data_IF_785892145376
#
_entry.id   IF_785892145376
#
_cell.length_a   1.000
_cell.length_b   1.000
_cell.length_c   1.000
_cell.angle_alpha   90.00
_cell.angle_beta   90.00
_cell.angle_gamma   90.00
#
_symmetry.space_group_name_H-M   'P 1'
#
loop_
_entity.id
_entity.type
_entity.pdbx_description
1 polymer ?
#
# COMPACT_ATOMS: atom_id res chain seq x y z
N UNK A 1 -6.41 0.53 20.50
CA UNK A 1 -5.48 0.31 21.60
C UNK A 1 -5.29 0.47 23.06
N UNK A 2 -5.56 1.92 23.45
CA UNK A 2 -5.71 2.61 25.07
C UNK A 2 -7.03 1.86 25.38
N UNK A 3 -8.05 2.04 24.65
CA UNK A 3 -9.33 1.15 25.18
C UNK A 3 -9.27 -0.18 26.20
N UNK A 4 -8.96 -1.10 25.32
CA UNK A 4 -8.80 -2.46 25.12
C UNK A 4 -7.54 -2.60 26.25
N UNK A 5 -7.07 -2.11 26.85
CA UNK A 5 -5.68 -1.92 27.54
C UNK A 5 -6.24 -1.52 28.92
N UNK A 6 -7.62 -1.00 28.92
CA UNK A 6 -8.21 -0.63 30.53
C UNK A 6 -9.59 -2.17 30.42
N UNK A 7 -9.24 -3.06 29.63
CA UNK A 7 -10.17 -4.57 29.64
C UNK A 7 -10.07 -5.01 30.83
N UNK A 8 -10.52 -5.70 31.31
CA UNK A 8 -9.99 -7.11 32.44
C UNK A 8 -9.26 -7.97 30.99
N UNK A 9 -8.23 -8.04 31.48
CA UNK A 9 -7.65 -9.13 29.86
C UNK A 9 -6.20 -8.52 29.68
N UNK A 10 -5.60 -9.41 29.00
CA UNK A 10 -4.09 -8.98 28.00
C UNK A 10 -4.59 -8.99 26.73
N UNK A 11 -3.87 -8.10 25.88
CA UNK A 11 -4.18 -7.69 24.58
C UNK A 11 -3.21 -8.87 24.31
N UNK A 12 -2.97 -10.26 23.53
CA UNK A 12 -1.86 -10.75 23.08
C UNK A 12 -1.42 -10.20 21.59
N UNK A 13 -2.17 -10.08 21.05
CA UNK A 13 -2.25 -9.70 19.13
C UNK A 13 -2.45 -9.13 19.02
N UNK A 14 -2.68 -8.34 17.62
CA UNK A 14 -3.39 -7.60 16.74
C UNK A 14 -3.64 -7.42 15.46
N UNK A 15 -4.73 -7.34 15.03
CA UNK A 15 -4.89 -8.03 13.57
C UNK A 15 -5.44 -6.70 13.15
N UNK A 16 -5.15 -6.70 11.43
CA UNK A 16 -5.43 -4.86 10.77
C UNK A 16 -5.98 -5.15 9.98
N UNK A 17 -7.49 -4.60 9.56
CA UNK A 17 -8.08 -4.83 8.50
C UNK A 17 -8.53 -3.56 7.91
N UNK A 18 -8.74 -3.06 7.08
CA UNK A 18 -8.20 -1.53 6.00
C UNK A 18 -9.57 -1.98 4.56
N UNK A 19 -10.16 -0.62 4.93
CA UNK A 19 -10.56 -0.36 3.01
C UNK A 19 -9.08 -0.25 2.44
N UNK A 20 -9.43 -1.45 1.07
CA UNK A 20 -8.49 -1.38 0.36
C UNK A 20 -8.41 -0.48 -1.13
N UNK A 21 -7.41 -0.33 -1.66
CA UNK A 21 -6.89 0.74 -2.93
C UNK A 21 -7.26 1.65 -2.44
N UNK A 22 -7.34 2.51 -1.18
CA UNK A 22 -7.24 3.71 -0.76
C UNK A 22 -5.09 4.11 -0.65
N UNK A 23 -4.60 4.57 -1.24
CA UNK A 23 -3.20 5.17 -1.45
C UNK A 23 -3.12 6.14 -0.79
N UNK A 24 -1.41 5.66 -0.19
CA UNK A 24 -0.75 6.63 0.71
C UNK A 24 0.62 6.44 0.40
N UNK A 25 1.30 7.84 0.08
CA UNK A 25 2.91 8.19 -0.63
C UNK A 25 3.27 8.61 1.06
N UNK A 26 4.22 8.37 1.85
CA UNK A 26 4.54 8.94 2.61
C UNK A 26 6.62 8.75 2.30
N UNK A 27 7.41 10.01 3.46
CA UNK A 27 8.88 10.14 3.53
C UNK A 27 9.21 9.01 4.57
N UNK A 28 9.92 8.24 3.55
CA UNK A 28 10.58 7.14 4.74
C UNK A 28 10.95 7.77 6.17
N UNK A 29 11.58 8.98 6.26
CA UNK A 29 12.72 9.79 7.46
C UNK A 29 11.97 10.18 8.31
N UNK A 30 10.77 11.26 7.93
CA UNK A 30 9.87 12.09 8.83
C UNK A 30 8.72 11.49 8.97
N UNK A 31 8.01 10.38 8.15
CA UNK A 31 6.59 9.78 8.28
C UNK A 31 5.61 10.49 7.94
N UNK A 32 6.06 12.12 7.21
CA UNK A 32 5.06 12.50 6.74
C UNK A 32 4.22 12.37 5.27
N UNK A 33 3.33 12.25 4.88
CA UNK A 33 2.18 12.06 3.93
C UNK A 33 2.94 13.43 2.82
N UNK A 34 3.03 12.69 1.50
CA UNK A 34 3.15 14.01 0.42
C UNK A 34 2.17 14.53 0.17
N UNK A 35 0.94 13.50 -0.11
CA UNK A 35 0.02 14.20 -0.22
C UNK A 35 -1.04 13.69 0.38
N UNK A 36 -2.82 13.82 0.44
CA UNK A 36 -3.60 13.21 0.90
C UNK A 36 -3.69 12.26 0.72
N UNK A 37 -4.31 10.61 1.19
CA UNK A 37 -4.62 9.89 0.80
C UNK A 37 -6.13 9.47 -0.39
N UNK A 38 -5.67 8.99 -1.40
CA UNK A 38 -6.75 8.90 -2.58
C UNK A 38 -7.40 7.50 -2.04
N UNK A 39 -8.85 7.81 -2.05
CA UNK A 39 -9.55 6.51 -2.02
C UNK A 39 -10.50 6.21 -3.03
N UNK A 40 -10.46 4.85 -2.99
CA UNK A 40 -10.98 3.87 -4.30
C UNK A 40 -12.39 4.91 -5.18
N UNK A 41 -13.27 5.55 -4.48
CA UNK A 41 -14.18 6.54 -5.38
C UNK A 41 -13.53 7.53 -5.65
N UNK A 42 -12.03 7.83 -5.79
CA UNK A 42 -11.60 9.04 -6.76
C UNK A 42 -11.25 8.81 -8.34
N UNK A 43 -12.08 9.68 -8.85
CA UNK A 43 -11.61 9.43 -10.37
C UNK A 43 -10.73 10.34 -11.47
N UNK A 44 -9.79 10.92 -10.88
CA UNK A 44 -8.93 12.06 -11.42
C UNK A 44 -7.65 11.00 -12.07
N UNK A 45 -7.54 10.31 -11.59
CA UNK A 45 -7.07 9.09 -13.16
C UNK A 45 -7.82 8.62 -13.97
N UNK A 46 -9.22 8.88 -14.44
CA UNK A 46 -9.88 8.15 -15.47
C UNK A 46 -9.25 8.78 -16.80
N UNK A 47 -8.56 10.07 -17.23
CA UNK A 47 -8.56 10.33 -18.42
C UNK A 47 -7.12 9.14 -18.44
N UNK A 48 -6.46 9.35 -17.89
CA UNK A 48 -4.72 8.29 -17.90
C UNK A 48 -5.24 6.82 -18.44
N UNK A 49 -6.62 6.46 -17.37
CA UNK A 49 -6.72 4.67 -17.85
C UNK A 49 -7.71 4.71 -19.36
N UNK A 50 -8.23 6.08 -19.65
CA UNK A 50 -8.47 5.74 -20.96
C UNK A 50 -7.23 5.74 -21.85
N UNK A 51 -6.20 6.39 -21.92
CA UNK A 51 -5.03 6.88 -22.32
C UNK A 51 -4.35 4.85 -22.45
N UNK A 52 -4.16 4.29 -21.45
CA UNK A 52 -3.56 2.96 -21.28
C UNK A 52 -4.67 2.17 -22.34
N UNK A 53 -5.65 2.33 -22.11
CA UNK A 53 -6.63 1.50 -22.82
C UNK A 53 -6.58 1.40 -24.34
N UNK A 54 -6.15 2.57 -24.70
CA UNK A 54 -6.16 3.09 -25.87
C UNK A 54 -4.14 2.69 -26.91
N UNK A 55 -3.47 2.56 -25.47
CA UNK A 55 -2.35 1.56 -25.75
C UNK A 55 -2.54 0.31 -25.68
N UNK A 56 -3.35 -0.13 -25.87
CA UNK A 56 -3.90 -1.36 -25.81
C UNK A 56 -3.01 -2.40 -24.66
N UNK A 57 -2.69 -1.44 -23.20
CA UNK A 57 -2.40 -1.88 -22.21
C UNK A 57 -3.13 -3.15 -21.36
N UNK A 58 -4.49 -2.93 -21.79
CA UNK A 58 -5.62 -3.59 -20.96
C UNK A 58 -5.51 -5.17 -20.77
N UNK A 59 -5.36 -6.16 -22.06
CA UNK A 59 -5.01 -7.41 -21.92
C UNK A 59 -3.82 -7.65 -20.97
N UNK A 60 -2.87 -6.93 -21.07
CA UNK A 60 -1.56 -7.55 -20.51
C UNK A 60 -1.76 -6.96 -19.12
N UNK A 61 -2.14 -6.08 -18.37
CA UNK A 61 -2.34 -5.77 -17.07
C UNK A 61 -3.62 -6.94 -16.38
N UNK A 62 -4.71 -7.06 -16.96
CA UNK A 62 -5.59 -8.35 -16.78
C UNK A 62 -5.28 -9.43 -16.94
N UNK A 63 -4.45 -10.16 -17.48
CA UNK A 63 -3.72 -11.37 -17.52
C UNK A 63 -2.90 -11.27 -16.65
N UNK A 64 -1.86 -10.22 -15.87
CA UNK A 64 -1.67 -10.23 -14.65
C UNK A 64 -2.14 -10.16 -13.16
N UNK A 65 -2.47 -9.51 -13.34
CA UNK A 65 -3.71 -8.79 -12.27
C UNK A 65 -4.91 -9.43 -11.83
N UNK A 66 -5.81 -9.78 -13.01
CA UNK A 66 -7.34 -9.81 -13.16
C UNK A 66 -8.14 -9.37 -12.67
N UNK A 67 -7.59 -7.70 -12.93
CA UNK A 67 -8.37 -6.74 -12.57
C UNK A 67 -8.15 -5.49 -14.18
N UNK A 68 -9.29 -5.12 -15.02
CA UNK A 68 -9.97 -4.08 -15.87
C UNK A 68 -8.31 -2.98 -15.54
N UNK A 69 -8.26 -2.02 -16.41
CA UNK A 69 -7.04 -0.68 -16.25
C UNK A 69 -8.67 -0.06 -15.87
N UNK A 70 -8.84 0.58 -14.33
CA UNK A 70 -9.45 1.96 -13.60
C UNK A 70 -9.25 2.38 -12.71
N UNK A 71 -9.47 3.95 -12.69
CA UNK A 71 -8.63 4.93 -11.14
C UNK A 71 -9.22 3.99 -9.76
N UNK A 72 -10.08 2.86 -10.06
CA UNK A 72 -10.51 2.44 -8.24
C UNK A 72 -9.16 1.78 -8.20
N UNK A 73 -8.18 1.04 -8.79
CA UNK A 73 -7.20 0.41 -8.44
C UNK A 73 -6.33 1.16 -7.74
N UNK A 74 -5.04 1.29 -6.76
CA UNK A 74 -3.84 1.93 -6.27
C UNK A 74 -2.28 2.33 -7.49
N UNK A 75 -2.39 1.53 -8.10
CA UNK A 75 -1.50 1.70 -9.66
C UNK A 75 -1.47 3.02 -10.17
N UNK A 76 -2.53 3.76 -10.48
CA UNK A 76 -3.04 4.88 -10.94
C UNK A 76 -2.97 5.58 -10.15
N UNK A 77 -3.55 5.24 -9.15
CA UNK A 77 -3.27 6.64 -7.93
C UNK A 77 -1.57 7.25 -7.48
N UNK A 78 -1.01 6.16 -7.48
CA UNK A 78 0.42 6.14 -6.94
C UNK A 78 1.06 6.90 -8.52
N UNK A 79 0.85 6.64 -9.62
CA UNK A 79 1.48 7.28 -11.16
C UNK A 79 1.06 8.46 -10.84
N UNK A 80 -0.68 8.99 -10.68
CA UNK A 80 -1.22 10.36 -10.77
C UNK A 80 -0.14 11.31 -9.73
N UNK A 81 0.61 10.83 -7.94
CA UNK A 81 1.07 11.60 -7.38
C UNK A 81 2.52 12.11 -8.00
N UNK A 82 2.58 10.56 -8.10
CA UNK A 82 4.34 10.61 -8.91
C UNK A 82 4.23 12.00 -9.99
N UNK A 83 3.39 12.25 -10.76
CA UNK A 83 3.18 13.18 -11.81
C UNK A 83 3.24 14.43 -11.47
N UNK A 84 2.36 14.61 -10.62
CA UNK A 84 1.44 15.94 -9.90
C UNK A 84 2.24 16.26 -8.95
N UNK A 85 3.11 15.72 -8.04
CA UNK A 85 3.37 15.84 -6.93
C UNK A 85 4.98 16.02 -6.78
N UNK A 86 6.17 16.52 -7.44
CA UNK A 86 7.46 17.22 -7.58
C UNK A 86 8.11 16.81 -6.24
N UNK A 87 7.76 16.78 -4.87
CA UNK A 87 8.45 16.22 -3.66
C UNK A 87 7.96 14.65 -4.20
N UNK A 88 7.15 14.29 -4.49
CA UNK A 88 7.19 12.38 -4.19
C UNK A 88 8.02 12.00 -5.16
N UNK A 89 8.09 12.36 -6.26
CA UNK A 89 9.05 11.81 -7.22
C UNK A 89 10.59 12.45 -6.81
N UNK A 90 10.58 13.23 -6.18
CA UNK A 90 12.57 14.06 -5.68
C UNK A 90 12.78 12.88 -4.45
N UNK A 91 11.65 12.20 -3.52
CA UNK A 91 11.79 11.06 -2.91
C UNK A 91 12.04 10.04 -3.44
N UNK A 92 11.23 9.84 -4.21
CA UNK A 92 11.37 8.25 -5.12
C UNK A 92 12.41 8.29 -5.27
N UNK A 93 13.39 9.35 -6.42
CA UNK A 93 14.61 9.41 -6.97
C UNK A 93 15.67 9.00 -5.97
N UNK A 94 15.19 9.18 -4.21
CA UNK A 94 16.60 9.68 -3.42
C UNK A 94 16.31 8.43 -3.04
N UNK A 95 15.41 7.42 -2.98
CA UNK A 95 14.85 6.14 -2.23
C UNK A 95 14.23 6.24 -1.27
N UNK A 96 13.84 7.22 -0.92
CA UNK A 96 13.26 7.63 0.77
C UNK A 96 11.59 8.20 0.33
N UNK A 97 10.94 7.64 -0.52
CA UNK A 97 9.49 7.51 -1.10
C UNK A 97 9.30 5.95 -0.39
N UNK A 98 8.01 5.96 0.25
CA UNK A 98 7.45 4.65 0.55
C UNK A 98 5.93 4.80 0.22
N UNK A 99 4.99 3.90 -0.77
CA UNK A 99 3.96 3.39 -1.05
C UNK A 99 3.29 2.35 -0.01
N UNK A 100 2.06 2.70 0.45
CA UNK A 100 1.06 1.74 0.61
C UNK A 100 -0.39 1.68 0.69
N UNK A 101 -0.91 0.86 0.54
CA UNK A 101 -2.88 0.77 1.31
C UNK A 101 -2.45 0.88 2.78
N UNK A 102 -3.80 1.52 3.23
CA UNK A 102 -3.72 1.85 4.63
C UNK A 102 -3.23 0.85 5.56
N UNK A 103 -3.20 -0.42 5.57
CA UNK A 103 -2.93 -1.45 6.37
C UNK A 103 -1.53 -1.33 6.35
N UNK A 104 -0.39 -1.21 5.24
CA UNK A 104 1.51 -0.85 4.87
C UNK A 104 1.10 0.46 5.81
N UNK A 105 0.52 1.32 5.80
CA UNK A 105 0.79 2.65 6.67
C UNK A 105 0.72 2.70 8.21
N UNK A 106 -0.42 1.94 8.51
CA UNK A 106 -0.51 1.51 9.79
C UNK A 106 0.50 0.91 10.15
N UNK A 107 1.08 -0.05 9.73
CA UNK A 107 1.90 -1.30 10.28
C UNK A 107 3.63 -0.50 10.37
N UNK A 108 3.57 0.41 9.46
CA UNK A 108 4.97 1.16 9.84
C UNK A 108 5.22 2.22 10.29
N UNK A 109 3.97 2.89 10.76
CA UNK A 109 3.34 3.70 12.00
C UNK A 109 3.46 2.60 13.58
N UNK A 110 2.83 1.85 13.77
CA UNK A 110 2.54 0.82 14.83
C UNK A 110 4.23 0.28 14.81
N UNK A 111 4.93 -0.07 14.44
CA UNK A 111 6.24 -0.52 14.07
C UNK A 111 7.19 0.67 14.58
N UNK A 112 6.87 1.95 14.34
CA UNK A 112 8.08 3.25 14.15
C UNK A 112 8.96 3.11 12.95
N UNK A 113 8.19 2.56 11.86
CA UNK A 113 9.00 2.71 10.50
C UNK A 113 9.98 1.32 10.50
N UNK A 114 10.09 -0.07 11.09
CA UNK A 114 10.87 -1.03 11.08
C UNK A 114 10.10 -2.10 10.44
N UNK A 115 8.72 -2.02 10.07
CA UNK A 115 7.92 -3.30 9.10
C UNK A 115 6.93 -2.22 7.89
N UNK A 116 7.46 -2.53 6.80
CA UNK A 116 7.09 -1.72 5.56
C UNK A 116 6.17 -3.28 4.52
N UNK A 117 5.05 -3.70 5.14
CA UNK A 117 4.67 -4.74 4.56
C UNK A 117 3.17 -4.64 4.38
N UNK A 118 2.40 -5.40 3.18
CA UNK A 118 1.16 -5.50 3.20
C UNK A 118 0.85 -7.26 2.98
N UNK A 119 -0.43 -7.48 3.23
CA UNK A 119 -0.98 -8.53 2.69
C UNK A 119 -1.30 -8.58 1.29
N UNK A 120 -1.34 -9.91 0.64
CA UNK A 120 -1.74 -10.45 -0.63
C UNK A 120 -3.11 -10.11 -0.96
N UNK A 121 -3.87 -9.71 -0.28
CA UNK A 121 -5.40 -9.55 -0.14
C UNK A 121 -5.32 -7.61 -0.59
N UNK A 122 -4.79 -7.28 0.48
CA UNK A 122 -4.32 -6.09 -0.26
C UNK A 122 -3.60 -5.62 -1.68
N UNK A 123 -2.13 -6.63 -1.69
CA UNK A 123 -1.48 -6.17 -3.41
C UNK A 123 -2.41 -6.11 -4.11
N UNK A 124 -2.81 -7.28 -3.96
CA UNK A 124 -3.72 -7.83 -5.39
C UNK A 124 -5.13 -6.66 -6.11
N UNK A 125 -5.65 -6.10 -4.98
CA UNK A 125 -6.09 -4.79 -5.10
C UNK A 125 -5.26 -3.68 -6.27
N UNK A 126 -4.31 -3.66 -6.22
CA UNK A 126 -3.18 -2.70 -6.19
C UNK A 126 -2.80 -2.22 -8.05
N UNK A 127 -3.58 -3.88 -8.96
CA UNK A 127 -3.25 -3.43 -9.93
C UNK A 127 -2.04 -3.66 -10.78
N UNK A 128 -0.87 -3.64 -9.73
CA UNK A 128 0.21 -4.01 -10.20
C UNK A 128 0.86 -4.81 -9.57
N UNK A 129 0.12 -6.05 -8.79
CA UNK A 129 0.76 -7.44 -8.21
C UNK A 129 0.15 -8.67 -9.27
N UNK A 130 1.15 -9.41 -9.72
CA UNK A 130 1.13 -10.66 -10.43
C UNK A 130 0.89 -11.62 -9.83
N UNK A 131 -0.65 -11.96 -9.60
CA UNK A 131 -1.49 -12.94 -8.90
C UNK A 131 -0.98 -14.22 -9.38
N UNK A 132 -0.40 -14.78 -10.45
CA UNK A 132 0.52 -15.71 -11.11
C UNK A 132 1.55 -15.81 -10.13
N UNK A 133 2.33 -14.98 -10.00
CA UNK A 133 3.62 -15.19 -9.75
C UNK A 133 3.81 -14.71 -7.85
N UNK A 134 2.66 -14.33 -7.72
CA UNK A 134 3.07 -14.03 -6.06
C UNK A 134 3.92 -12.64 -6.16
N UNK A 135 3.97 -11.54 -6.75
CA UNK A 135 5.05 -10.67 -6.60
C UNK A 135 4.44 -9.23 -7.31
N UNK A 136 5.12 -8.12 -7.24
CA UNK A 136 5.26 -6.49 -7.68
C UNK A 136 5.18 -7.02 -9.39
N UNK A 137 4.79 -6.85 -10.02
CA UNK A 137 4.88 -6.71 -11.61
C UNK A 137 5.77 -5.88 -12.43
N UNK A 138 7.09 -6.18 -12.73
CA UNK A 138 8.28 -5.19 -13.47
C UNK A 138 7.42 -4.75 -14.69
N UNK A 139 6.80 -5.02 -15.40
CA UNK A 139 6.02 -4.63 -16.52
C UNK A 139 5.04 -3.75 -16.40
N UNK A 140 4.53 -3.98 -15.36
CA UNK A 140 3.28 -2.56 -14.99
C UNK A 140 3.68 -2.09 -14.54
N UNK A 141 5.02 -2.34 -13.26
CA UNK A 141 5.65 -1.53 -12.96
C UNK A 141 6.55 -0.13 -14.10
N UNK A 142 6.90 -0.84 -15.19
CA UNK A 142 7.56 0.37 -16.02
C UNK A 142 6.64 0.94 -16.88
N UNK A 143 5.17 0.45 -17.23
CA UNK A 143 4.71 1.12 -17.67
C UNK A 143 3.86 2.45 -16.79
N UNK A 144 3.84 2.12 -15.69
CA UNK A 144 3.14 2.90 -14.63
C UNK A 144 4.36 4.07 -14.51
N UNK A 145 5.57 3.87 -14.70
CA UNK A 145 6.72 4.51 -13.77
C UNK A 145 7.26 4.53 -12.45
N UNK A 146 6.65 3.46 -12.01
CA UNK A 146 6.62 3.07 -10.42
C UNK A 146 7.90 2.55 -10.00
N UNK A 147 8.90 3.09 -8.93
CA UNK A 147 10.28 2.23 -8.78
C UNK A 147 9.93 1.28 -7.43
N UNK A 148 10.16 0.12 -7.78
CA UNK A 148 10.12 -1.26 -6.86
C UNK A 148 10.33 -1.00 -5.46
N UNK A 149 11.57 -0.36 -5.45
CA UNK A 149 11.66 0.35 -3.41
C UNK A 149 10.65 0.91 -3.14
N UNK A 150 9.77 1.94 -3.41
CA UNK A 150 8.92 2.10 -2.97
C UNK A 150 7.69 1.08 -2.00
N UNK A 151 7.73 -0.03 -2.84
CA UNK A 151 7.02 -0.94 -2.47
C UNK A 151 6.92 -1.81 -1.11
N UNK A 152 5.94 -2.22 -0.20
CA UNK A 152 6.08 -2.95 0.48
C UNK A 152 6.27 -4.23 0.27
N UNK A 153 6.80 -5.05 1.26
CA UNK A 153 6.73 -6.50 1.11
C UNK A 153 5.65 -7.01 1.17
N UNK A 154 5.27 -8.28 0.43
CA UNK A 154 4.05 -8.68 0.44
C UNK A 154 4.11 -9.77 1.21
N UNK A 155 3.26 -10.39 2.09
CA UNK A 155 3.26 -11.54 3.57
C UNK A 155 1.82 -11.88 3.09
N UNK A 156 1.54 -13.40 3.74
CA UNK A 156 0.60 -14.32 3.94
C UNK A 156 -0.43 -13.35 4.85
N UNK A 157 -1.74 -13.58 4.86
CA UNK A 157 -2.83 -13.00 5.80
C UNK A 157 -2.59 -12.46 7.28
N UNK A 158 -1.68 -13.94 7.50
CA UNK A 158 -1.69 -14.95 8.99
C UNK A 158 0.04 -14.90 8.83
N UNK A 159 0.69 -13.72 9.41
CA UNK A 159 2.18 -13.91 9.54
C UNK A 159 3.03 -12.93 10.40
N UNK A 160 3.99 -12.93 10.67
CA UNK A 160 4.93 -12.09 11.63
C UNK A 160 4.94 -10.31 10.52
N UNK A 161 3.96 -9.41 11.16
CA UNK A 161 4.10 -7.93 10.62
C UNK A 161 5.28 -7.43 11.94
N UNK A 162 5.91 -7.82 12.63
CA UNK A 162 6.75 -7.40 13.43
C UNK A 162 5.75 -7.17 14.84
N UNK A 163 5.81 -5.74 15.96
CA UNK A 163 5.47 -5.58 17.22
C UNK A 163 5.35 -4.15 16.83
N UNK A 164 4.26 -3.49 17.54
CA UNK A 164 4.10 -2.33 18.09
C UNK A 164 5.14 -1.55 18.86
N UNK A 165 5.69 -0.49 18.54
CA UNK A 165 6.82 0.30 19.44
C UNK A 165 6.30 0.67 20.71
N UNK A 166 6.60 0.34 22.18
CA UNK A 166 6.21 0.69 23.29
C UNK A 166 5.56 2.36 23.32
N UNK A 167 6.62 3.05 22.92
CA UNK A 167 6.05 4.78 23.13
C UNK A 167 5.03 5.15 22.19
N UNK A 168 4.41 3.90 21.70
CA UNK A 168 3.16 3.94 20.85
C UNK A 168 2.02 3.30 21.50
N UNK A 169 1.96 2.28 22.15
CA UNK A 169 1.10 1.30 22.56
C UNK A 169 1.71 1.19 24.19
N UNK A 170 1.80 1.85 25.37
CA UNK A 170 2.65 1.34 26.49
C UNK A 170 3.93 0.01 26.42
N UNK A 171 3.17 -0.86 24.92
CA UNK A 171 4.05 -2.34 25.79
C UNK A 171 4.04 -2.25 23.83
N UNK A 172 5.30 -3.39 23.89
CA UNK A 172 4.89 -3.87 22.74
C UNK A 172 4.07 -5.24 22.71
N UNK A 173 3.28 -5.35 21.18
CA UNK A 173 2.01 -6.26 20.83
C UNK A 173 2.34 -6.79 19.55
N UNK A 174 2.56 -7.65 19.60
CA UNK A 174 3.11 -8.57 18.13
C UNK A 174 1.54 -8.13 17.20
N UNK A 175 1.90 -7.94 15.89
CA UNK A 175 1.13 -7.64 14.48
C UNK A 175 0.83 -8.66 14.20
N UNK A 176 0.56 -9.88 13.87
CA UNK A 176 -0.14 -11.19 13.18
C UNK A 176 -1.38 -11.45 12.07
N UNK A 177 -1.80 -10.54 11.89
CA UNK A 177 -3.17 -10.17 10.85
C UNK A 177 -2.72 -8.86 9.88
N UNK A 178 -3.09 -9.40 9.38
CA UNK A 178 -3.26 -8.10 7.95
C UNK A 178 -4.41 -8.49 6.69
N UNK A 179 -5.20 -8.23 6.57
CA UNK A 179 -6.62 -8.76 5.22
C UNK A 179 -7.09 -7.46 5.24
N UNK A 180 -7.75 -7.47 3.90
CA UNK A 180 -8.41 -6.53 3.48
C UNK A 180 -9.78 -6.68 4.18
N UNK A 181 -11.09 -5.95 3.68
CA UNK A 181 -12.30 -5.86 4.18
C UNK A 181 -13.11 -6.58 3.46
N UNK A 182 -12.72 -6.95 2.46
CA UNK A 182 -14.17 -8.32 1.55
C UNK A 182 -12.92 -9.22 1.11
#
# INVERSE_FOLDING_TARGET
ILKAQKLRGKVLAIGITNQRETTVLWDKKTGRTVYKAIVWQDRRQAEYCKKLKKQNKETLIFNKTGLPIDSYFSGTKIKWILDNISQARKLMNKKQLLFGTIDSFLIWRLTKGQVHATDATNASRTMIYNISSNKWDDAILKILRIKKHILPEVKDCADNYGSTHSSITGKSIPITGVVGDQ
#
